data_IF_602538072298
#
_entry.id   IF_602538072298
#
_cell.length_a   1.000
_cell.length_b   1.000
_cell.length_c   1.000
_cell.angle_alpha   90.00
_cell.angle_beta   90.00
_cell.angle_gamma   90.00
#
_symmetry.space_group_name_H-M   'P 1'
#
loop_
_entity.id
_entity.type
_entity.pdbx_description
1 polymer ?
#
# COMPACT_ATOMS: atom_id res chain seq x y z
N UNK A 1 2.68 8.42 9.83
CA UNK A 1 0.98 7.27 8.69
C UNK A 1 1.78 7.41 7.25
N UNK A 2 1.63 6.11 7.00
CA UNK A 2 2.35 6.25 5.15
C UNK A 2 1.22 6.48 4.39
N UNK A 3 1.43 7.92 4.33
CA UNK A 3 0.60 8.50 3.25
C UNK A 3 0.14 7.96 1.86
N UNK A 4 1.34 7.19 1.77
CA UNK A 4 0.72 6.01 -0.09
C UNK A 4 -0.50 5.57 0.32
N UNK A 5 -0.67 4.78 1.62
CA UNK A 5 -1.24 3.65 1.92
C UNK A 5 -2.80 4.77 2.58
N UNK A 6 -2.49 5.94 3.08
CA UNK A 6 -3.79 6.73 3.25
C UNK A 6 -4.26 6.94 1.99
N UNK A 7 -3.76 7.54 0.57
CA UNK A 7 -4.06 7.69 -0.39
C UNK A 7 -5.18 6.26 -0.65
N UNK A 8 -4.86 5.22 -1.14
CA UNK A 8 -5.23 4.42 -1.08
C UNK A 8 -5.94 3.95 -0.48
N UNK A 9 -6.40 3.74 0.78
CA UNK A 9 -7.70 4.11 1.72
C UNK A 9 -8.36 4.93 1.35
N UNK A 10 -8.47 6.41 0.86
CA UNK A 10 -8.74 7.19 0.22
C UNK A 10 -9.75 7.06 -0.72
N UNK A 11 -8.94 6.18 -1.98
CA UNK A 11 -9.98 5.46 -3.35
C UNK A 11 -10.96 4.51 -2.85
N UNK A 12 -9.88 3.74 -2.01
CA UNK A 12 -11.26 2.38 -1.67
C UNK A 12 -12.20 2.77 -0.50
N UNK A 13 -12.09 3.68 0.43
CA UNK A 13 -12.95 3.97 0.82
C UNK A 13 -13.20 3.91 2.25
N UNK A 14 -12.36 2.32 2.68
CA UNK A 14 -11.64 1.89 4.27
C UNK A 14 -10.87 0.95 4.62
N UNK A 15 -10.38 0.93 5.94
CA UNK A 15 -9.49 -0.10 5.81
C UNK A 15 -9.58 -1.49 5.69
N UNK A 16 -11.11 -1.81 6.62
CA UNK A 16 -11.73 -3.11 5.95
C UNK A 16 -11.70 -3.88 4.83
N UNK A 17 -12.55 -3.19 3.95
CA UNK A 17 -12.51 -3.24 2.45
C UNK A 17 -11.19 -3.66 1.74
N UNK A 18 -10.26 -2.40 2.41
CA UNK A 18 -9.34 -3.00 1.82
C UNK A 18 -8.36 -4.11 1.96
N UNK A 19 -8.59 -4.47 3.33
CA UNK A 19 -7.87 -5.81 3.87
C UNK A 19 -8.64 -6.71 3.22
N UNK A 20 -9.91 -6.81 2.88
CA UNK A 20 -10.62 -7.73 2.35
C UNK A 20 -10.05 -8.00 0.94
N UNK A 21 -9.99 -7.06 0.04
CA UNK A 21 -9.24 -7.20 -1.22
C UNK A 21 -8.03 -7.69 -1.52
N UNK A 22 -7.39 -6.98 -0.50
CA UNK A 22 -6.06 -7.77 -0.56
C UNK A 22 -5.59 -9.20 0.41
N UNK A 23 -6.58 -9.63 0.59
CA UNK A 23 -6.81 -10.68 1.55
C UNK A 23 -5.97 -10.88 3.15
N UNK A 24 -5.97 -9.60 3.71
CA UNK A 24 -5.45 -9.53 5.04
C UNK A 24 -6.58 -8.94 6.21
N UNK A 25 -6.45 -8.65 7.25
CA UNK A 25 -7.45 -8.68 8.01
C UNK A 25 -7.50 -7.02 8.36
N UNK A 26 -8.10 -6.16 8.60
CA UNK A 26 -7.57 -4.53 8.71
C UNK A 26 -6.87 -4.20 9.89
N UNK A 27 -7.05 -5.01 10.97
CA UNK A 27 -5.70 -5.13 11.82
C UNK A 27 -4.26 -4.59 11.05
N UNK A 28 -3.97 -5.45 10.28
CA UNK A 28 -2.86 -5.62 9.51
C UNK A 28 -2.42 -4.19 8.39
N UNK A 29 -3.67 -3.73 7.89
CA UNK A 29 -3.47 -2.80 7.23
C UNK A 29 -3.55 -1.58 7.86
N UNK A 30 -3.79 -1.03 9.52
CA UNK A 30 -3.83 -0.36 10.60
C UNK A 30 -1.62 -0.65 11.28
N UNK A 31 -1.43 -1.47 11.20
CA UNK A 31 -0.25 -2.06 11.28
C UNK A 31 0.73 -1.30 9.99
N UNK A 32 0.51 -1.20 9.22
CA UNK A 32 1.09 -0.59 7.73
C UNK A 32 1.18 0.70 7.89
N UNK A 33 -0.10 1.33 7.92
CA UNK A 33 -0.58 2.55 7.85
C UNK A 33 0.28 3.37 8.76
N UNK A 34 0.69 2.85 10.20
CA UNK A 34 1.23 3.56 11.37
C UNK A 34 2.88 2.83 11.51
N UNK A 35 3.23 1.85 10.54
CA UNK A 35 4.82 2.08 9.96
C UNK A 35 5.09 1.00 11.20
N UNK A 36 3.92 0.41 11.73
CA UNK A 36 4.27 -0.75 13.02
C UNK A 36 4.90 -1.91 12.38
N UNK A 37 4.13 -2.26 11.18
CA UNK A 37 4.58 -3.33 10.53
C UNK A 37 4.78 -2.89 9.44
N UNK A 38 5.75 -3.66 8.12
CA UNK A 38 6.16 -3.44 7.09
C UNK A 38 4.76 -3.86 5.73
N UNK A 39 4.64 -3.31 4.61
CA UNK A 39 3.73 -3.70 3.65
C UNK A 39 4.29 -4.74 3.06
N UNK A 40 3.36 -6.15 3.03
CA UNK A 40 4.13 -7.54 2.42
C UNK A 40 4.29 -6.77 0.37
N UNK A 41 5.88 -7.25 0.36
CA UNK A 41 5.41 -7.02 -1.29
C UNK A 41 4.47 -7.58 -2.34
N UNK A 42 3.80 -8.37 -1.64
CA UNK A 42 3.13 -9.23 -2.89
C UNK A 42 2.09 -8.32 -3.02
N UNK A 43 1.36 -8.02 -2.01
CA UNK A 43 0.37 -6.84 -2.14
C UNK A 43 0.39 -5.55 -2.71
N UNK A 44 1.99 -5.02 -2.56
CA UNK A 44 2.30 -3.76 -3.66
C UNK A 44 1.52 -3.40 -4.88
N UNK A 45 1.28 -4.41 -5.38
CA UNK A 45 0.77 -4.12 -6.74
C UNK A 45 -0.98 -4.21 -7.26
N UNK A 46 -1.21 -4.91 -6.18
CA UNK A 46 -2.65 -5.10 -5.74
C UNK A 46 -2.89 -3.88 -5.11
N UNK A 47 -2.71 -2.89 -4.43
CA UNK A 47 -2.60 -1.50 -3.39
C UNK A 47 -2.38 0.00 -4.33
N UNK A 48 -1.28 -0.42 -5.44
CA UNK A 48 -1.11 0.56 -7.00
C UNK A 48 -2.49 0.64 -7.45
N UNK A 49 -2.64 -0.73 -8.01
CA UNK A 49 -4.09 -0.47 -8.92
C UNK A 49 -5.62 -0.22 -8.19
N UNK A 50 -5.49 -0.58 -6.89
CA UNK A 50 -7.19 -0.25 -6.08
C UNK A 50 -7.16 1.39 -5.96
N UNK A 51 -5.67 2.20 -6.12
CA UNK A 51 -4.95 3.84 -6.11
C UNK A 51 -5.55 4.26 -7.37
N UNK A 52 -5.68 3.30 -8.46
CA UNK A 52 -5.74 3.74 -10.05
C UNK A 52 -4.40 4.27 -10.55
N UNK A 53 -3.60 3.90 -9.81
CA UNK A 53 -2.19 4.56 -10.19
C UNK A 53 -2.13 5.88 -9.34
N UNK A 54 -2.87 6.24 -8.37
CA UNK A 54 -2.02 7.76 -7.80
C UNK A 54 -1.33 7.50 -7.08
N UNK A 55 -1.07 6.09 -6.63
CA UNK A 55 0.18 5.80 -5.75
C UNK A 55 1.19 4.65 -6.31
N UNK A 56 2.60 4.92 -6.60
CA UNK A 56 3.59 4.08 -6.89
C UNK A 56 3.47 2.91 -5.91
N UNK A 57 4.04 1.78 -6.53
CA UNK A 57 4.80 0.65 -5.85
C UNK A 57 6.13 1.27 -4.79
N UNK A 58 6.79 2.64 -5.46
CA UNK A 58 7.75 2.58 -4.79
C UNK A 58 7.34 3.37 -3.63
N UNK A 59 6.54 4.12 -3.43
CA UNK A 59 5.94 5.10 -1.95
C UNK A 59 5.81 4.11 -0.86
N UNK A 60 5.14 3.14 -1.44
CA UNK A 60 4.66 2.26 -0.57
C UNK A 60 5.94 1.10 0.31
N UNK A 61 6.90 0.60 -0.97
CA UNK A 61 8.34 -0.09 0.04
C UNK A 61 9.08 0.88 -0.70
N UNK A 62 9.60 1.84 -0.25
CA UNK A 62 11.03 2.64 -0.59
C UNK A 62 12.47 1.65 -0.09
N UNK A 63 12.03 1.22 0.85
CA UNK A 63 13.42 -0.24 1.34
C UNK A 63 13.63 -1.45 0.52
N UNK A 64 12.64 -0.73 -0.70
CA UNK A 64 12.63 -2.47 -1.71
C UNK A 64 12.99 -1.71 -3.61
N UNK A 65 14.19 -1.04 -3.71
CA UNK A 65 14.37 0.03 -4.42
C UNK A 65 14.21 -1.14 -6.00
N UNK A 66 14.92 -2.05 -5.37
CA UNK A 66 15.49 -3.38 -6.54
C UNK A 66 14.01 -3.96 -6.97
N UNK A 67 12.41 -4.38 -6.44
CA UNK A 67 11.56 -4.77 -6.89
C UNK A 67 10.82 -3.72 -6.95
N UNK A 68 10.69 -2.32 -6.56
CA UNK A 68 9.69 -1.16 -6.94
C UNK A 68 10.77 -0.49 -7.43
N UNK A 69 11.22 0.25 -8.58
CA UNK A 69 12.11 1.00 -8.97
C UNK A 69 11.34 2.02 -8.98
N UNK A 70 12.06 3.67 -8.61
CA UNK A 70 11.57 4.50 -8.68
C UNK A 70 11.56 4.79 -10.12
N UNK A 71 10.30 5.21 -10.46
CA UNK A 71 9.84 5.81 -12.13
C UNK A 71 11.77 6.79 -12.57
N UNK A 72 11.98 6.18 -13.52
CA UNK A 72 13.51 6.76 -13.91
C UNK A 72 13.13 8.27 -14.86
N UNK A 73 14.01 9.38 -14.04
CA UNK A 73 13.70 10.92 -14.02
C UNK A 73 13.90 11.12 -16.10
#
# INVERSE_FOLDING_TARGET
MNEALKRVLETVGSQKRLGELVGYSQASVYKWLYHIQKIPPEIVPSLVSLSDGEVKAHELRPDLPQLFPPPEQ
#
